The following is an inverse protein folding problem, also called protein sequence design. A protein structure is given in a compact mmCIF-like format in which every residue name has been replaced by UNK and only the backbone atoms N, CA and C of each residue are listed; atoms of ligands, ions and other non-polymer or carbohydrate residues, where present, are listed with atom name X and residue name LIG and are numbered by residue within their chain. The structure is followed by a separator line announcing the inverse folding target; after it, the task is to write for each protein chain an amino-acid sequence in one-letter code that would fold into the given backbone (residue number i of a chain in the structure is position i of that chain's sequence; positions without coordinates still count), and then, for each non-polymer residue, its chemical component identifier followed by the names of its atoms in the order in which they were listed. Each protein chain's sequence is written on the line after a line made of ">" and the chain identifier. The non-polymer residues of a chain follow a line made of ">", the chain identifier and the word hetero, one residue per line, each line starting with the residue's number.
data_IF_229171644650
#
_entry.id   IF_229171644650
#
_cell.length_a   1.000
_cell.length_b   1.000
_cell.length_c   1.000
_cell.angle_alpha   90.00
_cell.angle_beta   90.00
_cell.angle_gamma   90.00
#
_symmetry.space_group_name_H-M   'P 1'
#
loop_
_entity.id
_entity.type
_entity.pdbx_description
1 polymer ?
#
# COMPACT_ATOMS: atom_id res chain seq x y z
N UNK A 1 13.10 -6.74 20.57
CA UNK A 1 12.02 -5.32 20.22
C UNK A 1 13.00 -4.59 19.63
N UNK A 2 14.02 -4.14 20.26
CA UNK A 2 15.20 -3.25 19.31
C UNK A 2 15.45 -2.47 18.27
N UNK A 3 15.12 -4.37 17.37
CA UNK A 3 15.96 -3.97 15.64
C UNK A 3 14.87 -3.58 14.69
N UNK A 4 13.62 -3.94 15.20
CA UNK A 4 12.71 -3.87 14.42
C UNK A 4 12.02 -2.25 14.12
N UNK A 5 12.34 -1.60 15.04
CA UNK A 5 11.94 -0.08 15.25
C UNK A 5 13.33 0.76 14.88
N UNK A 6 14.21 0.25 14.58
CA UNK A 6 15.60 0.77 14.30
C UNK A 6 15.46 0.55 12.10
N UNK A 7 15.41 0.03 12.05
CA UNK A 7 14.50 -0.74 10.85
C UNK A 7 13.82 0.00 10.10
N UNK A 8 12.71 0.19 10.70
CA UNK A 8 11.69 1.03 9.99
C UNK A 8 11.73 2.27 10.15
N UNK A 9 12.75 3.34 11.20
CA UNK A 9 13.63 4.59 11.52
C UNK A 9 14.08 4.85 10.37
N UNK A 10 15.10 3.98 10.02
CA UNK A 10 16.21 4.16 9.29
C UNK A 10 15.24 4.08 7.48
N UNK A 11 14.35 3.19 6.89
CA UNK A 11 13.49 3.25 5.82
C UNK A 11 12.68 4.48 5.73
N UNK A 12 12.10 4.51 6.66
CA UNK A 12 11.43 6.15 6.52
C UNK A 12 12.61 7.01 6.18
N UNK A 13 13.88 7.17 6.59
CA UNK A 13 14.74 8.20 5.74
C UNK A 13 14.98 8.10 4.93
N UNK A 14 14.88 7.32 4.17
CA UNK A 14 15.66 6.74 2.69
C UNK A 14 14.96 6.81 1.15
N UNK A 15 15.89 6.93 0.17
CA UNK A 15 15.21 7.55 -1.05
C UNK A 15 13.77 6.22 -1.39
N UNK A 16 13.95 4.91 -0.73
CA UNK A 16 13.04 4.10 -0.90
C UNK A 16 11.83 4.56 0.14
N UNK A 17 11.87 4.88 1.25
CA UNK A 17 10.73 5.34 1.77
C UNK A 17 10.07 6.27 1.20
N UNK A 18 11.19 7.64 0.70
CA UNK A 18 10.12 8.60 -0.05
C UNK A 18 9.92 8.28 -1.02
N UNK A 19 9.68 7.35 -1.89
CA UNK A 19 9.29 6.66 -3.03
C UNK A 19 7.78 6.01 -2.67
N UNK A 20 8.23 5.33 -1.28
CA UNK A 20 6.67 4.31 -0.76
C UNK A 20 5.96 5.61 -0.39
N UNK A 21 6.17 6.51 0.54
CA UNK A 21 5.16 7.59 1.18
C UNK A 21 4.53 8.63 -0.43
N UNK A 22 5.39 8.41 -0.95
CA UNK A 22 4.97 9.57 -2.33
C UNK A 22 3.99 8.94 -2.82
N UNK A 23 4.20 7.05 -3.27
CA UNK A 23 2.95 6.44 -3.82
C UNK A 23 1.64 6.31 -3.05
N UNK A 24 1.69 6.12 -1.30
CA UNK A 24 0.31 6.06 -0.97
C UNK A 24 -0.04 7.25 -0.93
N UNK A 25 0.59 8.51 -0.88
CA UNK A 25 0.33 9.91 -1.25
C UNK A 25 -1.31 9.49 -2.96
N UNK A 26 -0.74 9.09 -3.49
CA UNK A 26 -1.31 9.35 -4.94
C UNK A 26 -2.23 8.27 -4.96
N UNK A 27 -2.47 6.81 -4.30
CA UNK A 27 -3.27 6.37 -4.26
C UNK A 27 -4.34 6.79 -3.76
N UNK A 28 -3.64 7.11 -2.23
CA UNK A 28 -5.02 8.19 -1.37
C UNK A 28 -5.73 9.15 -2.60
N UNK A 29 -5.30 9.77 -3.01
CA UNK A 29 -5.65 11.13 -4.05
C UNK A 29 -6.25 10.39 -5.30
N UNK A 30 -5.85 8.78 -5.88
CA UNK A 30 -6.95 8.75 -6.57
C UNK A 30 -7.65 8.10 -6.23
N UNK A 31 -8.17 7.00 -4.54
CA UNK A 31 -9.19 6.55 -4.60
C UNK A 31 -10.08 7.89 -4.13
N UNK A 32 -9.87 8.89 -3.51
CA UNK A 32 -10.69 10.07 -3.38
C UNK A 32 -11.51 10.80 -4.06
N UNK A 33 -10.48 10.77 -5.55
CA UNK A 33 -11.38 11.31 -6.50
C UNK A 33 -11.96 10.79 -7.21
N UNK A 34 -11.99 9.36 -7.43
CA UNK A 34 -12.67 7.86 -8.01
C UNK A 34 -13.95 7.51 -7.13
N UNK A 35 -14.30 7.61 -5.22
CA UNK A 35 -14.54 7.51 -4.54
C UNK A 35 -14.81 6.05 -4.18
N UNK A 36 -13.13 5.01 -4.55
CA UNK A 36 -13.21 3.95 -4.26
C UNK A 36 -11.59 3.27 -4.89
N UNK A 37 -10.83 2.41 -4.49
CA UNK A 37 -9.63 1.69 -4.83
C UNK A 37 -10.03 1.23 -6.52
N UNK A 38 -8.79 1.15 -6.90
CA UNK A 38 -9.77 0.42 -8.86
C UNK A 38 -8.18 0.22 -9.23
N UNK A 39 -7.47 -1.03 -8.55
CA UNK A 39 -6.40 -1.48 -8.80
C UNK A 39 -5.84 -1.14 -10.66
N UNK A 40 -6.95 -1.61 -11.58
CA UNK A 40 -6.40 -1.66 -12.91
C UNK A 40 -6.45 -0.67 -13.11
N UNK A 41 -6.68 1.08 -12.47
CA UNK A 41 -6.39 1.94 -13.07
C UNK A 41 -5.48 2.45 -12.13
N UNK A 42 -5.78 2.74 -11.22
CA UNK A 42 -4.88 3.14 -10.10
C UNK A 42 -3.09 3.01 -10.34
N UNK A 43 -2.86 1.57 -9.74
CA UNK A 43 -1.28 1.12 -9.50
C UNK A 43 -0.84 1.67 -10.73
N UNK A 44 -0.90 1.39 -12.11
CA UNK A 44 -0.45 1.62 -13.06
C UNK A 44 -0.42 3.03 -13.13
N UNK A 45 -1.11 3.99 -12.91
CA UNK A 45 -1.40 5.43 -13.00
C UNK A 45 0.04 5.95 -11.46
N UNK A 46 -0.31 5.37 -10.37
CA UNK A 46 0.23 5.80 -9.67
C UNK A 46 2.39 5.53 -9.78
N UNK A 47 2.52 4.49 -10.48
CA UNK A 47 4.09 3.84 -10.40
C UNK A 47 4.58 4.96 -11.39
N UNK A 48 3.47 4.99 -12.51
CA UNK A 48 4.27 5.79 -13.66
C UNK A 48 3.85 7.74 -13.32
N UNK A 49 3.51 7.98 -11.79
CA UNK A 49 3.59 9.19 -11.60
C UNK A 49 4.96 9.57 -10.16
N UNK A 50 5.37 8.30 -9.92
CA UNK A 50 6.47 8.25 -9.29
C UNK A 50 7.28 7.89 -10.05
N UNK A 51 7.75 7.13 -11.10
CA UNK A 51 8.53 7.19 -12.10
C UNK A 51 9.02 9.06 -12.53
N UNK A 52 8.32 9.55 -12.33
CA UNK A 52 8.40 10.45 -13.54
C UNK A 52 9.08 11.81 -11.77
N UNK A 53 8.42 11.18 -11.08
CA UNK A 53 8.90 12.27 -9.73
C UNK A 53 10.60 12.01 -9.62
N UNK A 54 10.90 10.77 -9.19
CA UNK A 54 11.68 10.25 -8.75
C UNK A 54 13.34 9.96 -9.84
N UNK A 55 12.49 10.42 -11.10
CA UNK A 55 13.39 10.07 -12.48
C UNK A 55 13.72 8.24 -12.19
N UNK A 56 12.87 7.35 -12.13
CA UNK A 56 12.78 6.01 -11.81
C UNK A 56 12.34 5.42 -13.32
N UNK A 57 12.45 4.08 -13.30
CA UNK A 57 11.27 3.38 -14.52
C UNK A 57 10.17 2.63 -12.90
N UNK A 58 9.27 2.50 -14.06
CA UNK A 58 8.12 2.25 -13.05
C UNK A 58 8.48 0.79 -12.07
N UNK A 59 9.13 -0.02 -12.59
CA UNK A 59 9.41 -1.61 -12.80
C UNK A 59 10.75 -1.06 -11.02
N UNK A 60 11.47 -0.07 -11.19
CA UNK A 60 12.70 0.48 -10.55
C UNK A 60 11.58 0.81 -8.94
N UNK A 61 10.51 1.88 -9.18
CA UNK A 61 9.84 2.30 -8.47
C UNK A 61 9.12 1.51 -7.50
N UNK A 62 8.34 -0.06 -8.03
CA UNK A 62 7.87 -0.66 -7.74
C UNK A 62 8.62 -1.38 -6.93
N UNK A 63 10.36 -2.05 -7.30
CA UNK A 63 10.66 -2.38 -5.84
C UNK A 63 11.07 -1.87 -5.45
N UNK A 64 11.05 -0.58 -4.99
CA UNK A 64 11.58 0.52 -3.89
C UNK A 64 10.60 0.75 -3.10
N UNK A 65 9.28 0.54 -3.91
CA UNK A 65 7.94 0.25 -3.29
C UNK A 65 7.66 -0.82 -1.90
N UNK A 66 7.80 -1.96 -2.73
CA UNK A 66 7.98 -3.06 -2.25
C UNK A 66 8.77 -3.91 -1.38
N UNK A 67 9.99 -3.14 -1.39
CA UNK A 67 10.89 -3.44 -0.12
C UNK A 67 10.28 -2.61 1.11
N UNK A 68 10.03 -1.58 1.23
CA UNK A 68 9.32 -1.10 2.32
C UNK A 68 8.18 -1.15 2.80
N UNK A 69 7.48 -1.67 1.97
CA UNK A 69 5.63 -2.32 1.84
C UNK A 69 5.83 -3.48 2.77
N UNK A 70 7.15 -4.61 2.33
CA UNK A 70 7.09 -5.82 3.08
C UNK A 70 7.62 -5.96 4.02
N UNK A 71 8.76 -4.76 4.51
CA UNK A 71 9.13 -4.30 6.15
C UNK A 71 7.95 -3.92 6.67
N UNK A 72 7.09 -2.72 6.59
CA UNK A 72 5.54 -2.56 7.21
C UNK A 72 4.78 -3.34 7.34
N UNK A 73 4.48 -4.46 6.24
CA UNK A 73 3.74 -5.61 6.47
C UNK A 73 4.32 -6.46 7.17
N UNK A 74 5.68 -6.47 7.69
CA UNK A 74 6.14 -7.93 8.13
C UNK A 74 6.08 -7.26 9.91
N UNK A 75 5.88 -6.39 10.23
CA UNK A 75 5.93 -5.74 11.52
C UNK A 75 4.72 -5.21 11.61
N UNK A 76 3.45 -5.38 11.17
CA UNK A 76 2.24 -5.20 11.27
C UNK A 76 1.30 -6.57 11.52
N UNK A 77 1.95 -7.88 10.99
CA UNK A 77 1.87 -9.03 11.06
C UNK A 77 2.06 -9.74 12.20
N UNK A 78 2.84 -8.59 12.92
CA UNK A 78 3.85 -9.36 13.60
C UNK A 78 3.05 -9.97 15.12
N UNK A 79 2.35 -11.14 15.98
CA UNK A 79 1.77 -11.09 17.38
C UNK A 79 0.28 -11.04 16.84
N UNK A 80 -0.20 -10.72 15.46
CA UNK A 80 -1.46 -11.05 15.15
C UNK A 80 -1.98 -12.44 15.83
N UNK A 81 -3.13 -12.67 15.66
CA UNK A 81 -3.23 -14.21 16.17
C UNK A 81 -4.36 -14.55 14.62
N UNK A 82 -4.71 -15.71 14.43
CA UNK A 82 -5.12 -15.86 12.73
C UNK A 82 -6.11 -15.21 12.66
N UNK A 83 -6.98 -15.09 13.56
CA UNK A 83 -8.54 -14.10 13.57
C UNK A 83 -8.05 -12.91 12.99
N UNK A 84 -7.43 -12.22 13.62
CA UNK A 84 -6.58 -10.86 13.15
C UNK A 84 -6.20 -10.98 11.95
N UNK A 85 -5.36 -11.24 11.60
CA UNK A 85 -4.70 -12.04 9.97
C UNK A 85 -6.04 -12.18 9.40
N UNK A 86 -7.09 -12.57 9.07
CA UNK A 86 -8.80 -13.06 8.60
C UNK A 86 -9.32 -12.07 8.19
N UNK A 87 -9.16 -11.25 9.32
CA UNK A 87 -10.28 -9.96 9.05
C UNK A 87 -9.25 -8.86 8.31
N UNK A 88 -7.99 -8.17 8.57
CA UNK A 88 -7.25 -7.76 7.91
C UNK A 88 -6.65 -8.30 6.29
N UNK A 89 -6.90 -9.36 5.91
CA UNK A 89 -7.06 -9.76 4.39
C UNK A 89 -8.14 -9.76 4.32
N UNK A 90 -9.68 -9.53 4.84
CA UNK A 90 -11.29 -9.56 4.27
C UNK A 90 -10.80 -7.89 3.75
N UNK A 91 -10.21 -7.18 4.81
CA UNK A 91 -10.47 -5.83 4.88
C UNK A 91 -9.82 -5.24 3.29
N UNK A 92 -8.69 -5.72 3.06
CA UNK A 92 -7.86 -5.78 1.85
C UNK A 92 -8.42 -6.43 0.81
N UNK A 93 -9.26 -7.17 0.72
CA UNK A 93 -10.08 -8.09 -0.57
C UNK A 93 -11.27 -7.12 -0.78
N UNK A 94 -11.80 -6.97 0.49
CA UNK A 94 -13.35 -5.62 -0.06
C UNK A 94 -13.02 -4.41 0.43
N UNK A 95 -11.45 -3.51 0.53
CA UNK A 95 -10.98 -2.49 -0.12
C UNK A 95 -11.21 -2.45 -1.88
N UNK A 96 -10.90 -3.48 -2.91
CA UNK A 96 -10.89 -3.73 -4.32
C UNK A 96 -11.94 -3.41 -4.71
N UNK A 97 -12.06 -2.44 -4.92
CA UNK A 97 -14.03 -1.97 -5.93
C UNK A 97 -13.78 -2.39 -7.49
N UNK A 98 -12.81 -3.07 -8.00
CA UNK A 98 -13.10 -4.10 -8.71
C UNK A 98 -13.34 -5.50 -8.83
N UNK A 99 -13.12 -6.23 -7.63
CA UNK A 99 -13.88 -7.24 -6.97
C UNK A 99 -15.29 -7.29 -6.76
N UNK A 100 -16.06 -8.90 -6.92
CA UNK A 100 -17.46 -8.71 -6.26
C UNK A 100 -17.52 -7.88 -4.74
N UNK A 101 -16.33 -8.18 -3.82
CA UNK A 101 -16.49 -8.19 -2.75
C UNK A 101 -16.37 -6.47 -2.02
N UNK A 102 -15.59 -5.84 -3.39
CA UNK A 102 -15.77 -4.31 -2.90
C UNK A 102 -16.79 -3.47 -3.72
N UNK A 103 -17.44 -4.16 -4.58
CA UNK A 103 -18.88 -3.68 -4.90
C UNK A 103 -19.74 -4.27 -4.35
N UNK A 104 -19.87 -4.88 -3.21
CA UNK A 104 -20.82 -4.53 -1.74
C UNK A 104 -21.06 -4.04 -1.22
N UNK A 105 -21.84 -2.81 -1.15
CA UNK A 105 -22.29 -1.82 -0.46
C UNK A 105 -22.32 -2.46 0.96
N UNK A 106 -21.73 -2.00 2.14
CA UNK A 106 -21.89 -2.23 3.15
C UNK A 106 -23.28 -2.25 3.66
N UNK A 107 -23.96 -3.35 4.10
CA UNK A 107 -25.51 -3.61 4.12
C UNK A 107 -25.24 -3.10 5.74
N UNK A 108 -25.83 -1.62 5.86
CA UNK A 108 -25.65 -0.85 6.73
C UNK A 108 -26.06 -1.88 8.20
N UNK A 109 -25.26 -1.73 9.06
CA UNK A 109 -24.86 -2.54 10.41
C UNK A 109 -25.57 -1.31 11.31
#
# INVERSE_FOLDING_TARGET
>A
MKKVGILMLNMVNSADGNVHDFCDSRWEFHINRDGAYLPSKHDKLVLQEAASEFNMTPEEVEKAFQRVAKVKADAEVKGMSKLEMVEMFRSIVEGNAETPWGQEKPKNQ
#
